data_IF_690576614689
#
_entry.id   IF_690576614689
#
_cell.length_a   1.000
_cell.length_b   1.000
_cell.length_c   1.000
_cell.angle_alpha   90.00
_cell.angle_beta   90.00
_cell.angle_gamma   90.00
#
_symmetry.space_group_name_H-M   'P 1'
#
loop_
_entity.id
_entity.type
_entity.pdbx_description
1 polymer ?
#
# COMPACT_ATOMS: atom_id res chain seq x y z
N UNK A 1 -53.66 18.14 7.66
CA UNK A 1 -52.22 18.27 7.04
C UNK A 1 -50.93 18.26 7.60
N UNK A 2 -49.76 17.62 8.30
CA UNK A 2 -49.28 18.00 8.81
C UNK A 2 -47.62 18.43 7.97
N UNK A 3 -47.39 19.41 8.23
CA UNK A 3 -46.00 20.29 7.64
C UNK A 3 -44.95 19.26 7.85
N UNK A 4 -44.14 18.90 6.44
CA UNK A 4 -43.32 18.53 6.65
C UNK A 4 -41.65 19.05 7.09
N UNK A 5 -41.37 19.11 7.74
CA UNK A 5 -40.12 19.80 8.72
C UNK A 5 -39.33 19.28 7.28
N UNK A 6 -38.31 20.32 6.87
CA UNK A 6 -36.68 19.77 6.37
C UNK A 6 -35.95 19.66 7.09
N UNK A 7 -35.05 18.88 6.46
CA UNK A 7 -34.15 17.83 7.38
C UNK A 7 -33.03 19.76 7.84
N UNK A 8 -31.81 19.77 8.74
CA UNK A 8 -31.10 20.30 9.51
C UNK A 8 -30.20 21.10 8.05
N UNK A 9 -30.24 22.24 7.79
CA UNK A 9 -29.46 22.64 7.00
C UNK A 9 -27.68 22.04 7.54
N UNK A 10 -26.98 21.61 7.10
CA UNK A 10 -25.60 21.73 7.92
C UNK A 10 -24.73 22.33 7.06
N UNK A 11 -24.30 23.80 8.04
CA UNK A 11 -23.57 24.76 7.33
C UNK A 11 -22.19 24.29 7.63
N UNK A 12 -21.69 24.72 5.88
CA UNK A 12 -20.45 23.73 6.13
C UNK A 12 -19.15 25.27 7.02
N UNK A 13 -18.67 24.65 8.22
CA UNK A 13 -18.27 25.33 8.86
C UNK A 13 -16.58 25.33 7.50
N UNK A 14 -16.29 26.57 7.37
CA UNK A 14 -15.53 27.05 6.33
C UNK A 14 -14.08 27.59 7.25
N UNK A 15 -14.25 26.50 8.18
CA UNK A 15 -12.53 26.79 9.13
C UNK A 15 -11.54 26.70 8.11
N UNK A 16 -10.65 27.20 7.39
CA UNK A 16 -9.53 26.72 6.91
C UNK A 16 -8.70 26.28 7.61
N UNK A 17 -7.98 24.95 7.43
CA UNK A 17 -7.48 24.35 7.86
C UNK A 17 -6.30 24.78 8.37
N UNK A 18 -5.12 24.68 9.39
CA UNK A 18 -3.83 25.15 9.62
C UNK A 18 -3.33 24.94 8.78
N UNK A 19 -2.40 25.04 7.90
CA UNK A 19 -1.30 24.64 6.47
C UNK A 19 -0.68 23.58 7.18
N UNK A 20 -1.07 22.24 6.35
CA UNK A 20 -0.52 20.86 7.12
C UNK A 20 0.93 20.93 6.65
N UNK A 21 1.99 20.63 7.44
CA UNK A 21 3.07 21.04 7.16
C UNK A 21 3.42 19.97 6.30
N UNK A 22 4.19 20.71 4.79
CA UNK A 22 4.63 20.00 3.76
C UNK A 22 5.89 18.99 4.22
N UNK A 23 6.28 19.19 5.00
CA UNK A 23 7.51 18.69 5.59
C UNK A 23 7.18 17.63 6.44
N UNK A 24 7.93 16.71 6.62
CA UNK A 24 8.60 15.68 7.29
C UNK A 24 9.57 15.98 8.63
N UNK A 25 8.67 15.60 9.92
CA UNK A 25 10.04 15.65 10.76
C UNK A 25 11.40 14.69 10.38
N UNK A 26 12.28 14.92 10.83
CA UNK A 26 13.64 14.43 10.89
C UNK A 26 13.53 12.66 11.22
N UNK A 27 12.34 12.86 12.91
CA UNK A 27 12.27 11.61 13.69
C UNK A 27 11.19 11.45 13.55
N UNK A 28 10.56 9.91 13.55
CA UNK A 28 9.22 9.45 13.59
C UNK A 28 8.95 8.43 14.55
N UNK A 29 8.29 8.68 15.38
CA UNK A 29 7.98 8.07 16.76
C UNK A 29 7.36 6.36 16.05
N UNK A 30 8.15 5.40 16.23
CA UNK A 30 7.45 3.81 16.47
C UNK A 30 7.87 3.40 17.80
N UNK A 31 6.67 3.22 18.58
CA UNK A 31 6.33 2.76 19.93
C UNK A 31 7.50 3.69 20.98
N UNK A 32 8.32 2.89 21.22
CA UNK A 32 9.83 3.29 22.03
C UNK A 32 10.51 4.05 21.43
N UNK A 33 10.65 3.87 20.20
CA UNK A 33 11.89 4.15 19.27
C UNK A 33 11.82 5.85 18.39
N UNK A 34 12.83 6.24 18.12
CA UNK A 34 12.44 7.78 17.47
C UNK A 34 13.36 7.22 16.15
N UNK A 35 12.88 7.00 14.92
CA UNK A 35 13.36 6.62 13.12
C UNK A 35 13.35 7.69 12.42
N UNK A 36 14.31 7.55 11.32
CA UNK A 36 14.49 8.28 10.38
C UNK A 36 13.01 7.67 9.36
N UNK A 37 12.91 8.56 8.47
CA UNK A 37 11.55 8.07 7.88
C UNK A 37 12.39 6.45 6.84
N UNK A 38 11.47 5.76 7.09
CA UNK A 38 12.20 4.91 6.11
C UNK A 38 11.66 4.10 4.84
N UNK A 39 10.74 5.10 4.37
CA UNK A 39 10.82 5.85 2.98
C UNK A 39 10.21 7.06 3.07
N UNK A 40 10.80 7.62 1.38
CA UNK A 40 11.00 8.92 1.34
C UNK A 40 9.41 9.53 0.53
N UNK A 41 9.54 11.03 0.34
CA UNK A 41 7.98 11.53 -0.91
C UNK A 41 8.75 10.77 -2.29
N UNK A 42 9.88 10.59 -2.47
CA UNK A 42 10.44 10.67 -3.64
C UNK A 42 10.52 9.45 -4.09
N UNK A 43 10.61 8.45 -3.46
CA UNK A 43 9.84 6.84 -3.67
C UNK A 43 8.68 6.68 -3.92
N UNK A 44 7.81 7.10 -2.77
CA UNK A 44 6.86 6.67 -3.02
C UNK A 44 5.91 7.62 -4.68
N UNK A 45 6.32 9.21 -5.31
CA UNK A 45 6.00 9.34 -6.41
C UNK A 45 6.67 8.46 -7.48
N UNK A 46 7.79 8.25 -7.37
CA UNK A 46 8.55 6.90 -8.17
C UNK A 46 7.99 5.51 -8.08
N UNK A 47 7.44 5.14 -7.39
CA UNK A 47 6.32 4.17 -7.06
C UNK A 47 4.98 4.12 -8.01
N UNK A 48 4.60 5.32 -7.30
CA UNK A 48 2.54 5.99 -8.15
C UNK A 48 2.86 6.04 -9.62
N UNK A 49 3.74 6.29 -10.23
CA UNK A 49 4.39 6.82 -11.78
C UNK A 49 4.46 4.66 -12.35
N UNK A 50 5.39 4.21 -11.39
CA UNK A 50 5.55 2.84 -11.63
C UNK A 50 4.43 2.23 -11.57
N UNK A 51 3.03 2.25 -10.91
CA UNK A 51 2.05 1.92 -10.51
C UNK A 51 0.98 2.03 -11.89
N UNK A 52 1.38 3.18 -12.00
CA UNK A 52 0.48 4.07 -13.32
C UNK A 52 1.14 3.01 -14.90
N UNK A 53 2.53 3.00 -14.86
CA UNK A 53 3.05 2.18 -16.36
C UNK A 53 2.08 0.15 -15.83
N UNK A 54 2.35 0.08 -14.46
CA UNK A 54 1.39 -1.27 -14.75
C UNK A 54 0.12 -0.79 -14.97
N UNK A 55 -0.59 -0.34 -14.49
CA UNK A 55 -1.40 -0.11 -15.55
C UNK A 55 -1.98 0.37 -17.18
N UNK A 56 -1.48 1.13 -17.10
CA UNK A 56 -0.81 1.29 -18.98
C UNK A 56 -0.68 0.27 -19.82
N UNK A 57 0.58 -1.07 -18.77
CA UNK A 57 0.91 -1.79 -19.51
C UNK A 57 -0.90 -3.30 -19.87
N UNK A 58 -1.72 -3.09 -18.43
CA UNK A 58 -2.62 -4.18 -18.67
C UNK A 58 -3.86 -3.48 -19.69
N UNK A 59 -4.01 -1.83 -19.41
CA UNK A 59 -4.95 -1.39 -20.30
C UNK A 59 -4.53 -1.73 -21.92
N UNK A 60 -3.14 -1.55 -22.24
CA UNK A 60 -3.14 -1.74 -23.68
C UNK A 60 -2.91 -3.38 -23.94
N UNK A 61 -2.47 -3.87 -23.10
CA UNK A 61 -2.80 -5.88 -23.47
C UNK A 61 -4.05 -6.04 -23.29
N UNK A 62 -4.97 -5.73 -23.17
CA UNK A 62 -6.51 -5.94 -23.02
C UNK A 62 -7.63 -4.94 -23.94
N UNK A 63 -6.54 -4.27 -24.72
CA UNK A 63 -7.41 -3.27 -25.50
C UNK A 63 -8.42 -3.84 -26.53
N UNK A 64 -9.07 -3.59 -27.09
CA UNK A 64 -10.35 -3.82 -28.08
C UNK A 64 -10.44 -5.26 -27.93
N UNK A 65 -10.32 -6.28 -26.88
CA UNK A 65 -11.06 -7.05 -26.76
C UNK A 65 -12.65 -7.66 -25.61
N UNK A 66 -13.06 -8.31 -25.89
CA UNK A 66 -14.38 -8.84 -25.07
C UNK A 66 -14.15 -9.18 -23.76
N UNK A 67 -14.48 -9.04 -22.55
CA UNK A 67 -14.08 -8.90 -21.13
C UNK A 67 -14.13 -10.45 -20.86
N UNK A 68 -14.22 -11.61 -21.40
CA UNK A 68 -13.88 -12.65 -21.51
C UNK A 68 -12.66 -13.24 -22.08
N UNK A 69 -12.56 -12.22 -23.32
CA UNK A 69 -10.97 -12.71 -24.04
C UNK A 69 -10.29 -11.70 -23.19
N UNK A 70 -10.35 -10.41 -22.84
CA UNK A 70 -9.72 -9.44 -21.99
C UNK A 70 -8.83 -10.18 -20.84
N UNK A 71 -9.78 -11.23 -19.80
CA UNK A 71 -9.16 -11.82 -18.97
C UNK A 71 -8.44 -13.36 -19.82
N UNK A 72 -8.64 -13.62 -20.29
CA UNK A 72 -8.11 -14.84 -20.71
C UNK A 72 -6.69 -14.24 -21.32
N UNK A 73 -6.44 -13.44 -22.02
CA UNK A 73 -5.42 -12.51 -22.97
C UNK A 73 -4.11 -12.19 -21.72
N UNK A 74 -4.87 -11.59 -20.55
CA UNK A 74 -3.99 -10.81 -19.61
C UNK A 74 -3.37 -12.07 -18.74
N UNK A 75 -3.99 -13.86 -18.54
CA UNK A 75 -3.71 -14.64 -17.98
C UNK A 75 -2.69 -14.78 -18.87
N UNK A 76 -2.60 -15.52 -20.03
CA UNK A 76 -1.51 -15.96 -21.04
C UNK A 76 -0.61 -14.62 -20.85
N UNK A 77 -0.71 -13.34 -21.22
CA UNK A 77 0.34 -12.36 -20.90
C UNK A 77 1.32 -12.27 -19.61
N UNK A 78 0.57 -12.93 -18.36
CA UNK A 78 1.47 -12.72 -17.35
C UNK A 78 2.20 -14.27 -17.08
N UNK A 79 1.55 -14.99 -17.80
CA UNK A 79 2.19 -16.42 -17.70
C UNK A 79 3.48 -15.80 -18.58
N UNK A 80 3.49 -15.39 -19.57
CA UNK A 80 4.52 -14.96 -20.41
C UNK A 80 5.70 -14.15 -19.44
N UNK A 81 5.13 -13.08 -18.94
CA UNK A 81 5.57 -12.31 -17.82
C UNK A 81 6.42 -13.02 -16.85
N UNK A 82 5.97 -13.88 -16.48
CA UNK A 82 7.16 -15.22 -15.36
C UNK A 82 7.82 -15.60 -16.08
N UNK A 83 7.61 -16.21 -17.24
CA UNK A 83 8.86 -16.91 -17.69
C UNK A 83 9.87 -15.73 -18.50
N UNK A 84 9.61 -14.85 -18.61
CA UNK A 84 10.49 -13.86 -18.72
C UNK A 84 11.54 -13.07 -17.54
N UNK A 85 10.70 -13.23 -16.42
CA UNK A 85 11.05 -13.21 -15.02
C UNK A 85 12.35 -13.78 -14.75
N UNK A 86 12.29 -15.33 -15.08
CA UNK A 86 12.58 -16.43 -14.72
C UNK A 86 14.06 -16.78 -15.61
N UNK A 87 13.71 -16.19 -17.03
CA UNK A 87 14.95 -16.35 -17.55
C UNK A 87 15.94 -14.72 -17.55
N UNK A 88 15.51 -13.67 -17.00
CA UNK A 88 15.92 -12.59 -16.68
C UNK A 88 16.38 -12.87 -15.42
N UNK A 89 16.39 -13.51 -14.57
CA UNK A 89 17.19 -14.22 -12.97
C UNK A 89 18.50 -14.91 -13.72
N UNK A 90 18.10 -15.54 -14.71
CA UNK A 90 19.36 -17.04 -14.82
C UNK A 90 20.04 -15.85 -15.76
N UNK A 91 19.94 -15.07 -16.48
CA UNK A 91 20.45 -13.96 -17.51
C UNK A 91 21.70 -13.32 -16.02
N UNK A 92 20.48 -12.27 -15.40
CA UNK A 92 21.22 -11.92 -14.27
C UNK A 92 22.56 -12.71 -13.21
N UNK A 93 22.07 -13.75 -12.85
CA UNK A 93 23.15 -14.96 -12.61
C UNK A 93 24.29 -15.48 -13.55
N UNK A 94 24.45 -14.93 -14.53
CA UNK A 94 25.48 -15.49 -15.39
C UNK A 94 26.13 -14.02 -15.60
N UNK A 95 25.93 -12.62 -14.97
CA UNK A 95 26.43 -11.33 -14.99
C UNK A 95 26.20 -10.76 -16.80
N UNK A 96 25.08 -11.38 -17.18
CA UNK A 96 24.78 -11.01 -18.86
C UNK A 96 23.59 -9.88 -18.98
N UNK A 97 23.25 -9.72 -17.74
CA UNK A 97 21.61 -8.69 -17.58
C UNK A 97 21.91 -7.49 -17.53
N UNK A 98 20.85 -6.52 -18.43
CA UNK A 98 20.48 -5.37 -18.30
C UNK A 98 20.34 -4.93 -16.07
N UNK A 99 21.19 -4.19 -15.61
CA UNK A 99 20.35 -3.82 -14.42
C UNK A 99 19.05 -3.39 -14.12
N UNK A 100 18.28 -2.94 -15.01
CA UNK A 100 16.70 -2.85 -15.37
C UNK A 100 16.16 -3.65 -16.19
N UNK A 101 15.22 -4.67 -15.57
CA UNK A 101 14.70 -5.34 -16.78
C UNK A 101 13.14 -4.58 -17.60
N UNK A 102 12.56 -5.65 -18.21
CA UNK A 102 11.48 -4.88 -18.97
C UNK A 102 10.10 -4.78 -17.69
N UNK A 103 9.38 -3.68 -18.22
CA UNK A 103 8.51 -3.47 -17.57
C UNK A 103 7.34 -4.46 -16.62
N UNK A 104 7.24 -5.91 -17.62
CA UNK A 104 6.30 -6.89 -17.41
C UNK A 104 6.79 -7.76 -16.18
N UNK A 105 8.13 -7.94 -16.50
CA UNK A 105 9.00 -8.40 -15.81
C UNK A 105 9.24 -7.56 -14.62
N UNK A 106 9.25 -6.45 -14.30
CA UNK A 106 9.83 -5.91 -12.85
C UNK A 106 7.99 -5.33 -12.51
N UNK A 107 6.98 -5.64 -13.12
CA UNK A 107 5.15 -6.04 -12.39
C UNK A 107 5.43 -7.75 -11.61
N UNK A 108 6.27 -8.43 -12.35
CA UNK A 108 6.35 -9.87 -11.61
C UNK A 108 7.09 -9.51 -10.15
N UNK A 109 8.39 -9.13 -10.19
CA UNK A 109 8.78 -8.92 -8.99
C UNK A 109 8.76 -7.93 -8.22
N UNK A 110 7.73 -6.86 -8.67
CA UNK A 110 7.09 -6.06 -7.83
C UNK A 110 5.72 -7.06 -6.64
N UNK A 111 5.22 -7.50 -7.45
CA UNK A 111 4.52 -8.91 -6.80
C UNK A 111 5.11 -9.38 -6.12
N UNK A 112 5.91 -10.14 -6.09
CA UNK A 112 6.70 -10.81 -5.35
C UNK A 112 7.29 -10.20 -4.33
N UNK A 113 7.81 -9.18 -4.22
CA UNK A 113 8.47 -8.41 -3.51
C UNK A 113 7.10 -8.24 -1.92
N UNK A 114 5.94 -7.87 -2.34
CA UNK A 114 4.78 -7.66 -1.29
C UNK A 114 4.29 -8.73 -1.33
N UNK A 115 5.37 -10.09 -0.84
CA UNK A 115 5.28 -10.93 -0.43
C UNK A 115 6.26 -11.53 0.55
N UNK A 116 6.75 -10.46 1.17
CA UNK A 116 8.16 -10.34 1.96
C UNK A 116 8.67 -11.85 2.17
N UNK A 117 7.81 -12.88 3.50
CA UNK A 117 7.82 -13.85 4.36
C UNK A 117 8.69 -15.16 3.09
N UNK A 118 7.17 -15.10 1.83
CA UNK A 118 7.71 -15.62 0.95
C UNK A 118 9.10 -15.75 0.00
N UNK A 119 9.28 -14.21 -0.39
CA UNK A 119 10.35 -13.54 -1.02
C UNK A 119 11.79 -14.25 -0.50
N UNK A 120 11.52 -13.88 0.71
CA UNK A 120 12.31 -14.03 1.75
C UNK A 120 12.84 -15.40 1.82
N UNK A 121 11.87 -16.63 1.79
CA UNK A 121 12.34 -18.08 1.72
C UNK A 121 12.70 -18.33 0.56
N UNK A 122 11.99 -18.08 -0.31
CA UNK A 122 12.69 -18.77 -1.51
C UNK A 122 13.77 -18.44 -2.25
N UNK A 123 14.53 -16.42 -1.75
CA UNK A 123 16.04 -16.39 -1.71
C UNK A 123 16.61 -17.22 -1.06
N UNK A 124 16.27 -17.56 -0.04
CA UNK A 124 17.10 -18.50 0.66
C UNK A 124 17.44 -19.93 0.73
N UNK A 125 16.26 -20.52 -0.51
CA UNK A 125 16.48 -22.06 -0.64
C UNK A 125 16.01 -22.10 -2.04
N UNK A 126 14.94 -22.05 -2.68
CA UNK A 126 14.56 -22.56 -3.80
C UNK A 126 14.88 -22.11 -5.08
N UNK A 127 15.23 -20.25 -4.94
CA UNK A 127 15.38 -19.62 -5.99
C UNK A 127 16.76 -18.71 -5.39
N UNK A 128 18.04 -19.05 -5.44
CA UNK A 128 19.44 -18.03 -4.92
C UNK A 128 19.65 -17.17 -5.13
N UNK A 129 18.90 -17.02 -7.07
CA UNK A 129 19.14 -15.98 -7.44
C UNK A 129 18.84 -14.40 -7.57
N UNK A 130 17.23 -14.67 -6.39
CA UNK A 130 16.53 -13.79 -6.01
C UNK A 130 17.44 -12.92 -5.27
N UNK A 131 18.88 -13.62 -4.55
CA UNK A 131 19.37 -13.06 -2.94
C UNK A 131 20.24 -12.45 -3.72
N UNK A 132 21.07 -11.96 -5.10
CA UNK A 132 21.80 -11.40 -5.70
C UNK A 132 20.99 -10.10 -6.40
N UNK A 133 19.97 -10.40 -6.04
CA UNK A 133 19.20 -9.14 -6.52
C UNK A 133 19.87 -7.54 -6.02
N UNK A 134 19.79 -6.49 -6.50
CA UNK A 134 20.22 -5.43 -6.12
C UNK A 134 18.90 -5.18 -5.50
N UNK A 135 18.96 -3.84 -4.74
CA UNK A 135 17.89 -2.80 -4.30
C UNK A 135 17.09 -2.48 -5.86
N UNK A 136 14.63 -2.84 -5.81
CA UNK A 136 13.99 -2.92 -6.61
C UNK A 136 14.10 -1.36 -7.25
N UNK A 137 14.23 -1.44 -8.86
CA UNK A 137 14.62 -0.06 -9.20
C UNK A 137 13.46 0.51 -9.69
N UNK A 138 12.87 1.04 -9.14
CA UNK A 138 11.68 2.47 -9.09
C UNK A 138 11.83 3.65 -10.08
N UNK A 139 13.28 3.48 -10.84
CA UNK A 139 12.99 4.04 -11.92
C UNK A 139 14.10 3.53 -13.14
N UNK A 140 14.06 4.30 -14.45
CA UNK A 140 14.99 3.59 -15.43
C UNK A 140 14.06 2.43 -16.53
N UNK A 141 13.55 2.39 -15.96
CA UNK A 141 12.14 1.21 -16.87
C UNK A 141 11.88 1.93 -18.19
N UNK A 142 11.68 3.08 -18.48
CA UNK A 142 11.08 3.55 -19.49
C UNK A 142 11.93 3.28 -20.87
N UNK A 143 13.59 3.31 -20.51
CA UNK A 143 14.34 3.13 -21.18
C UNK A 143 14.77 1.61 -22.08
N UNK A 144 13.76 1.01 -21.55
CA UNK A 144 14.12 -0.81 -22.01
C UNK A 144 13.02 -1.11 -23.32
N UNK A 145 13.34 -1.03 -24.38
CA UNK A 145 12.76 -1.33 -25.10
C UNK A 145 12.30 -2.84 -24.69
N UNK A 146 11.07 -3.63 -24.94
CA UNK A 146 10.47 -4.86 -24.42
C UNK A 146 11.92 -5.77 -25.18
N UNK A 147 12.44 -6.44 -25.35
CA UNK A 147 13.19 -6.81 -26.31
C UNK A 147 11.97 -8.15 -26.81
N UNK A 148 11.72 -8.06 -28.36
CA UNK A 148 11.29 -8.89 -29.26
C UNK A 148 10.71 -9.89 -28.45
N UNK A 149 9.54 -10.95 -28.51
CA UNK A 149 9.61 -12.05 -27.92
C UNK A 149 10.54 -13.68 -28.59
N UNK A 150 11.40 -13.17 -29.04
CA UNK A 150 13.03 -14.21 -29.01
C UNK A 150 13.13 -15.13 -28.31
N UNK A 151 12.62 -15.05 -27.09
CA UNK A 151 13.03 -16.25 -26.10
C UNK A 151 12.21 -17.36 -26.49
N UNK A 152 12.97 -17.77 -27.80
CA UNK A 152 12.81 -19.13 -27.94
C UNK A 152 13.99 -20.12 -27.60
N UNK A 153 14.11 -19.85 -26.20
CA UNK A 153 14.99 -21.43 -25.81
C UNK A 153 13.97 -22.20 -25.10
N UNK A 154 13.72 -23.43 -25.22
CA UNK A 154 13.14 -24.12 -24.07
C UNK A 154 14.08 -24.60 -22.93
N UNK A 155 13.52 -23.70 -21.99
CA UNK A 155 14.37 -23.78 -20.66
C UNK A 155 13.68 -25.24 -20.23
N UNK A 156 14.36 -26.37 -19.64
CA UNK A 156 13.76 -27.61 -19.68
C UNK A 156 13.20 -27.54 -18.11
N UNK A 157 13.26 -26.95 -17.40
CA UNK A 157 12.79 -26.67 -16.30
C UNK A 157 12.43 -24.83 -15.08
N UNK A 158 11.53 -24.91 -15.12
CA UNK A 158 10.73 -23.83 -14.20
C UNK A 158 10.86 -23.57 -13.02
N UNK A 159 11.29 -22.26 -12.20
CA UNK A 159 11.76 -22.08 -11.04
C UNK A 159 10.59 -22.25 -10.43
N UNK A 160 11.54 -23.21 -9.11
CA UNK A 160 10.31 -23.75 -8.58
C UNK A 160 9.80 -22.56 -7.49
N UNK A 161 9.08 -21.46 -7.26
CA UNK A 161 8.29 -20.60 -6.83
C UNK A 161 7.46 -21.31 -6.17
N UNK A 162 7.49 -20.58 -4.70
CA UNK A 162 6.75 -21.14 -3.38
C UNK A 162 5.52 -21.36 -3.35
N UNK A 163 5.10 -19.87 -4.51
CA UNK A 163 3.60 -19.28 -4.83
C UNK A 163 3.43 -18.89 -6.43
N UNK A 164 2.00 -19.08 -6.47
CA UNK A 164 1.75 -18.11 -7.56
C UNK A 164 1.76 -16.69 -7.88
N UNK A 165 2.70 -16.81 -8.73
CA UNK A 165 3.58 -15.26 -9.56
C UNK A 165 2.15 -14.28 -10.35
N UNK A 166 1.44 -15.54 -10.65
CA UNK A 166 0.52 -15.28 -11.89
C UNK A 166 -0.47 -14.28 -10.61
N UNK A 167 -0.97 -14.99 -9.90
CA UNK A 167 -2.45 -14.88 -8.96
C UNK A 167 -2.00 -13.09 -7.93
N UNK A 168 -0.46 -13.65 -7.61
CA UNK A 168 -0.20 -12.46 -7.05
C UNK A 168 -0.39 -10.80 -7.70
N UNK A 169 0.25 -10.96 -8.94
CA UNK A 169 0.31 -9.56 -9.75
C UNK A 169 -1.06 -9.36 -9.98
N UNK A 170 -2.41 -10.21 -9.98
CA UNK A 170 -3.29 -10.39 -10.38
C UNK A 170 -4.29 -9.69 -8.85
N UNK A 171 -3.91 -10.11 -7.66
CA UNK A 171 -4.29 -9.73 -6.57
C UNK A 171 -4.24 -8.07 -6.36
N UNK A 172 -2.74 -7.65 -6.67
CA UNK A 172 -2.58 -6.42 -6.87
C UNK A 172 -2.72 -5.39 -7.43
N UNK A 173 -3.53 -5.99 -8.19
CA UNK A 173 -4.38 -5.10 -9.68
C UNK A 173 -5.28 -4.36 -9.41
N UNK A 174 -6.11 -4.40 -7.99
CA UNK A 174 -7.06 -3.90 -7.53
C UNK A 174 -6.89 -2.75 -6.81
N UNK A 175 -5.65 -2.90 -6.00
CA UNK A 175 -4.28 -1.50 -5.55
C UNK A 175 -4.57 -0.85 -6.34
N UNK A 176 -3.93 -0.89 -7.26
CA UNK A 176 -3.21 -0.15 -8.80
C UNK A 176 -4.25 0.39 -9.46
N UNK A 177 -5.52 -0.37 -9.58
CA UNK A 177 -7.05 0.20 -10.04
C UNK A 177 -7.61 1.56 -9.31
N UNK A 178 -7.64 1.29 -7.55
CA UNK A 178 -7.86 2.41 -6.76
C UNK A 178 -6.88 3.14 -7.04
N UNK A 179 -5.73 3.25 -7.24
CA UNK A 179 -4.66 4.38 -7.42
C UNK A 179 -4.82 5.46 -8.68
N UNK A 180 -4.98 4.48 -9.57
CA UNK A 180 -5.23 5.42 -10.79
C UNK A 180 -6.82 6.03 -10.60
N UNK A 181 -7.76 5.42 -10.17
CA UNK A 181 -8.75 5.77 -10.02
C UNK A 181 -9.18 7.08 -9.31
N UNK A 182 -8.34 7.43 -8.33
CA UNK A 182 -7.64 8.41 -7.44
C UNK A 182 -7.09 9.58 -7.92
N UNK A 183 -6.48 8.98 -9.14
CA UNK A 183 -5.66 10.23 -9.67
C UNK A 183 -4.19 9.75 -9.33
N UNK A 184 -3.59 9.36 -8.47
CA UNK A 184 -2.34 9.91 -7.50
C UNK A 184 -1.43 9.07 -8.62
N UNK A 185 -1.75 7.87 -9.43
CA UNK A 185 -0.71 8.10 -10.41
C UNK A 185 -0.24 8.76 -11.71
N UNK A 186 -1.33 9.33 -12.21
CA UNK A 186 -1.00 11.34 -12.52
C UNK A 186 0.69 11.74 -12.33
N UNK A 187 1.39 11.37 -13.93
CA UNK A 187 2.99 12.27 -13.94
C UNK A 187 3.19 13.58 -13.24
N UNK A 188 2.37 14.38 -13.52
CA UNK A 188 1.77 15.64 -12.54
C UNK A 188 1.19 15.71 -11.16
N UNK A 189 0.53 14.78 -10.69
CA UNK A 189 -0.70 15.22 -9.79
C UNK A 189 0.81 15.47 -8.50
N UNK A 190 1.85 15.00 -7.96
CA UNK A 190 2.49 15.61 -6.81
C UNK A 190 4.06 16.48 -6.94
N UNK A 191 3.56 16.93 -7.99
CA UNK A 191 4.74 18.18 -8.35
C UNK A 191 4.94 19.47 -7.83
N UNK A 192 4.05 19.69 -7.78
CA UNK A 192 3.42 21.04 -7.47
C UNK A 192 2.88 21.45 -5.78
N UNK A 193 2.53 20.01 -5.33
CA UNK A 193 1.77 19.76 -4.05
C UNK A 193 2.18 18.32 -3.54
N UNK A 194 3.28 17.77 -2.56
CA UNK A 194 3.53 16.23 -2.36
C UNK A 194 2.94 16.33 -0.64
N UNK A 195 2.13 17.67 -0.25
CA UNK A 195 1.37 16.99 1.30
C UNK A 195 0.86 15.58 1.27
N UNK A 196 0.21 15.17 0.82
CA UNK A 196 -0.51 13.72 0.81
C UNK A 196 0.38 12.75 1.06
N UNK A 197 1.58 12.97 0.35
CA UNK A 197 2.74 12.13 0.40
C UNK A 197 3.27 11.83 1.70
N UNK A 198 3.63 13.10 1.87
CA UNK A 198 4.56 13.70 3.20
C UNK A 198 3.65 13.13 4.62
N UNK A 199 2.50 13.12 4.23
CA UNK A 199 1.49 12.25 5.19
C UNK A 199 1.41 11.11 5.07
N UNK A 200 0.99 10.15 3.99
CA UNK A 200 1.65 8.74 3.88
C UNK A 200 2.60 8.24 4.27
N UNK A 201 4.04 9.04 4.69
CA UNK A 201 4.92 8.44 5.12
C UNK A 201 4.66 8.66 6.45
N UNK A 202 4.64 9.73 6.89
CA UNK A 202 4.01 10.38 8.30
C UNK A 202 3.14 8.50 9.32
N UNK A 203 1.96 8.76 8.29
CA UNK A 203 0.72 8.09 8.89
C UNK A 203 1.46 6.38 8.65
N UNK A 204 2.32 6.05 7.63
CA UNK A 204 2.70 4.84 7.64
C UNK A 204 3.60 4.49 9.38
N UNK A 205 4.39 5.53 9.52
CA UNK A 205 5.00 5.50 10.38
C UNK A 205 4.45 5.25 12.29
N UNK A 206 3.19 6.04 12.15
CA UNK A 206 2.09 5.84 13.21
C UNK A 206 1.65 4.68 13.08
N UNK A 207 1.25 4.01 12.08
CA UNK A 207 0.73 2.13 11.57
C UNK A 207 1.80 1.23 12.00
N UNK A 208 3.08 1.66 12.00
CA UNK A 208 3.96 0.57 12.61
C UNK A 208 4.07 1.09 14.19
N UNK A 209 3.85 2.06 14.59
CA UNK A 209 3.82 2.00 15.89
C UNK A 209 2.58 1.77 16.56
N UNK A 210 0.87 1.81 16.16
CA UNK A 210 0.31 0.52 16.60
C UNK A 210 0.44 -0.15 16.19
N UNK A 211 1.28 -1.32 15.63
CA UNK A 211 1.66 -2.34 15.46
C UNK A 211 2.47 -3.09 16.47
N UNK A 212 3.47 -1.99 16.95
CA UNK A 212 4.13 -2.24 18.24
C UNK A 212 3.16 -2.16 19.50
N UNK A 213 2.01 -1.70 19.57
CA UNK A 213 1.32 -1.41 20.72
C UNK A 213 0.60 -2.86 20.78
N UNK A 214 0.03 -3.50 19.89
CA UNK A 214 -0.89 -4.65 19.48
C UNK A 214 -0.30 -6.02 18.60
N UNK A 215 0.57 -6.43 19.25
CA UNK A 215 1.48 -7.12 17.92
C UNK A 215 0.99 -8.07 17.88
N UNK A 216 -0.08 -8.86 18.02
CA UNK A 216 -1.42 -10.06 18.08
C UNK A 216 -2.25 -9.43 17.14
N UNK A 217 -2.56 -8.16 16.86
CA UNK A 217 -3.93 -7.71 16.30
C UNK A 217 -3.66 -7.99 14.58
N UNK A 218 -4.50 -7.63 14.02
CA UNK A 218 -4.55 -7.83 12.58
C UNK A 218 -4.96 -6.32 12.06
N UNK A 219 -4.34 -5.40 11.05
CA UNK A 219 -4.44 -3.79 11.02
C UNK A 219 -4.68 -3.83 10.15
N UNK A 220 -6.22 -2.79 9.42
CA UNK A 220 -6.04 -2.83 7.90
C UNK A 220 -5.34 -1.73 7.71
N UNK A 221 -4.71 -1.51 6.46
CA UNK A 221 -4.24 -0.04 6.38
C UNK A 221 -4.99 1.22 5.23
N UNK A 222 -4.82 2.08 5.55
CA UNK A 222 -5.89 2.99 4.39
C UNK A 222 -4.45 3.03 2.97
N UNK A 223 -5.68 3.16 2.24
CA UNK A 223 -4.77 3.04 1.12
C UNK A 223 -3.40 3.95 0.67
N UNK A 224 -3.09 5.20 1.60
CA UNK A 224 -2.43 5.64 1.36
C UNK A 224 -1.09 5.46 2.43
N UNK A 225 -1.64 4.64 3.35
CA UNK A 225 -0.43 3.74 4.61
C UNK A 225 0.02 2.41 3.75
N UNK A 226 -1.07 1.83 3.19
CA UNK A 226 -0.37 0.73 2.36
C UNK A 226 0.44 0.87 1.19
N UNK A 227 0.09 2.38 -0.11
CA UNK A 227 1.47 2.85 -0.52
C UNK A 227 2.72 2.68 0.12
N UNK A 228 2.68 3.94 1.14
CA UNK A 228 4.13 3.79 1.76
C UNK A 228 4.58 2.30 2.50
N UNK A 229 3.45 1.39 2.67
CA UNK A 229 4.00 -0.13 3.05
C UNK A 229 4.38 -0.70 1.76
N UNK A 230 3.72 -0.89 1.08
CA UNK A 230 4.10 -1.50 -0.04
C UNK A 230 5.82 -0.80 -0.70
N UNK A 231 6.09 0.07 -0.84
CA UNK A 231 7.28 1.31 -0.94
C UNK A 231 8.28 0.71 -0.11
N UNK A 232 8.20 0.43 1.06
CA UNK A 232 8.93 -0.06 1.99
C UNK A 232 9.39 -1.62 1.37
N UNK A 233 8.11 -2.13 1.37
CA UNK A 233 8.72 -4.34 0.71
C UNK A 233 9.66 -4.04 -0.05
N UNK A 234 9.73 -2.83 -0.61
CA UNK A 234 10.29 -3.03 -2.46
C UNK A 234 11.69 -2.87 -1.81
N UNK A 235 11.91 -3.14 -0.50
CA UNK A 235 13.35 -2.60 -0.35
C UNK A 235 14.03 -3.95 0.32
N UNK A 236 13.34 -5.19 0.06
CA UNK A 236 13.90 -7.06 0.52
C UNK A 236 14.18 -6.69 1.97
N UNK A 237 15.69 -7.07 1.75
CA UNK A 237 16.45 -6.93 2.97
C UNK A 237 16.56 -5.83 3.89
N UNK A 238 16.49 -4.48 3.59
CA UNK A 238 16.44 -3.70 4.49
C UNK A 238 15.19 -3.65 5.47
N UNK A 239 14.01 -4.08 4.96
CA UNK A 239 12.40 -4.14 5.12
C UNK A 239 12.15 -4.99 6.10
N UNK A 240 13.20 -6.02 5.75
CA UNK A 240 13.46 -7.52 7.02
C UNK A 240 13.89 -6.49 8.30
N UNK A 241 15.25 -6.26 8.27
CA UNK A 241 15.87 -5.73 9.45
C UNK A 241 15.09 -4.94 9.38
N UNK A 242 14.35 -3.64 9.47
CA UNK A 242 13.80 -2.49 9.76
C UNK A 242 12.67 -2.78 10.38
N UNK A 243 11.84 -3.79 9.97
CA UNK A 243 10.91 -4.68 10.53
C UNK A 243 10.94 -4.94 11.89
N UNK A 244 12.00 -6.09 11.44
CA UNK A 244 12.58 -7.11 12.89
C UNK A 244 12.81 -6.20 14.23
N UNK A 245 13.65 -4.64 13.89
CA UNK A 245 14.15 -3.92 14.93
C UNK A 245 13.00 -3.16 14.91
N UNK A 246 12.16 -3.28 14.48
CA UNK A 246 11.12 -2.38 15.10
C UNK A 246 9.67 -2.74 15.25
N UNK A 247 9.84 -4.08 15.55
CA UNK A 247 8.46 -5.10 15.52
C UNK A 247 8.44 -6.42 16.11
N UNK A 248 10.15 -6.54 16.40
CA UNK A 248 10.06 -7.72 16.56
C UNK A 248 10.17 -9.23 15.60
N UNK A 249 9.25 -8.68 14.37
CA UNK A 249 8.74 -9.64 13.77
C UNK A 249 8.96 -9.12 12.07
N UNK A 250 9.02 -9.99 11.37
CA UNK A 250 8.71 -9.22 9.52
C UNK A 250 7.11 -9.16 9.61
N UNK A 251 7.02 -8.00 9.03
CA UNK A 251 5.65 -7.74 8.99
C UNK A 251 4.94 -8.81 7.91
N UNK A 252 3.97 -8.92 7.45
CA UNK A 252 4.01 -9.63 5.99
C UNK A 252 2.63 -9.20 5.76
N UNK A 253 2.30 -9.25 4.61
CA UNK A 253 1.41 -8.63 3.80
C UNK A 253 0.55 -9.24 2.80
N UNK A 254 -0.35 -10.24 3.66
CA UNK A 254 -1.21 -11.15 3.20
C UNK A 254 -2.35 -10.18 2.59
N UNK A 255 -2.53 -10.53 1.28
CA UNK A 255 -3.49 -10.42 0.42
C UNK A 255 -4.23 -11.23 0.16
N UNK A 256 -4.43 -12.48 0.83
CA UNK A 256 -5.32 -13.57 0.73
C UNK A 256 -6.49 -13.53 1.62
N UNK A 257 -6.80 -12.41 2.54
CA UNK A 257 -8.05 -12.15 3.43
C UNK A 257 -8.89 -11.75 2.61
N UNK A 258 -10.30 -12.34 3.30
CA UNK A 258 -11.44 -11.94 3.02
C UNK A 258 -12.17 -11.25 3.48
N UNK A 259 -12.98 -10.68 2.45
CA UNK A 259 -13.53 -9.12 2.42
C UNK A 259 -14.41 -8.45 3.92
N UNK A 260 -15.11 -9.75 4.05
CA UNK A 260 -15.90 -9.45 5.41
C UNK A 260 -14.33 -9.67 6.69
N UNK A 261 -13.78 -10.42 6.59
CA UNK A 261 -12.88 -10.20 7.59
C UNK A 261 -12.13 -8.40 7.97
N UNK A 262 -12.26 -8.47 6.17
CA UNK A 262 -11.28 -6.64 6.15
C UNK A 262 -12.09 -5.85 6.85
N UNK A 263 -13.47 -5.91 6.37
CA UNK A 263 -14.21 -5.02 7.05
C UNK A 263 -14.33 -4.56 8.71
N UNK A 264 -14.55 -6.52 9.04
CA UNK A 264 -14.10 -6.11 10.91
C UNK A 264 -12.72 -5.69 11.33
N UNK A 265 -11.83 -5.81 10.72
CA UNK A 265 -10.36 -5.43 11.06
C UNK A 265 -10.21 -4.08 10.33
N UNK A 266 -10.85 -3.33 9.74
CA UNK A 266 -11.04 -2.20 9.06
C UNK A 266 -11.51 -0.77 10.58
N UNK A 267 -12.22 -1.46 10.85
CA UNK A 267 -13.31 -0.79 11.89
C UNK A 267 -12.40 -0.79 13.54
N UNK A 268 -11.62 -2.47 13.92
CA UNK A 268 -10.47 -2.57 14.75
C UNK A 268 -9.67 -1.72 14.67
N UNK A 269 -9.32 -1.81 13.39
CA UNK A 269 -8.26 -0.84 13.11
C UNK A 269 -8.12 0.98 13.46
N UNK A 270 -9.11 1.76 13.23
CA UNK A 270 -10.17 2.74 13.48
C UNK A 270 -10.41 2.99 14.94
N UNK A 271 -10.98 2.11 15.52
CA UNK A 271 -10.77 2.15 16.99
C UNK A 271 -9.57 2.41 17.95
N UNK A 272 -8.69 1.18 17.14
CA UNK A 272 -7.10 1.39 17.86
C UNK A 272 -6.36 2.77 17.70
N UNK A 273 -6.49 3.21 16.57
CA UNK A 273 -6.04 4.34 15.78
C UNK A 273 -6.12 5.52 16.57
N UNK A 274 -7.46 5.59 16.91
CA UNK A 274 -8.03 6.83 17.51
C UNK A 274 -7.77 6.89 19.03
N UNK A 275 -7.51 5.50 19.72
CA UNK A 275 -7.41 5.62 21.05
C UNK A 275 -5.57 5.95 21.14
N UNK A 276 -4.94 5.47 20.17
CA UNK A 276 -3.70 5.41 20.69
C UNK A 276 -3.14 7.27 20.21
N UNK A 277 -3.89 7.97 19.43
CA UNK A 277 -3.85 9.43 18.67
C UNK A 277 -4.27 10.12 18.78
N UNK A 278 -5.59 10.09 19.13
CA UNK A 278 -6.92 11.01 19.64
C UNK A 278 -6.97 11.44 18.37
N UNK A 279 -7.02 10.89 17.07
CA UNK A 279 -6.90 11.65 15.62
C UNK A 279 -8.03 10.56 14.61
N UNK A 280 -8.54 10.80 13.91
CA UNK A 280 -9.31 10.05 12.92
C UNK A 280 -8.39 9.38 12.26
N UNK A 281 -8.41 7.84 11.92
CA UNK A 281 -7.92 7.28 10.90
C UNK A 281 -8.09 7.36 9.49
N UNK A 282 -9.49 7.46 9.53
CA UNK A 282 -10.45 7.51 8.17
C UNK A 282 -11.53 8.21 8.40
N UNK A 283 -12.55 8.73 7.17
CA UNK A 283 -13.53 9.25 7.06
C UNK A 283 -14.80 8.43 8.14
N UNK A 284 -14.91 7.62 7.90
CA UNK A 284 -15.47 6.39 8.78
C UNK A 284 -15.37 6.23 10.21
N UNK A 285 -14.58 7.22 10.82
CA UNK A 285 -14.26 7.46 12.79
C UNK A 285 -15.05 8.15 12.95
N UNK A 286 -16.17 7.34 13.70
CA UNK A 286 -16.77 8.41 14.48
C UNK A 286 -16.19 8.52 15.74
N UNK A 287 -15.01 10.41 15.63
CA UNK A 287 -14.70 10.96 16.44
C UNK A 287 -15.53 11.37 17.78
N UNK A 288 -15.88 10.87 19.13
CA UNK A 288 -16.26 10.45 20.48
C UNK A 288 -16.22 12.23 20.38
N UNK A 289 -17.46 13.22 21.16
CA UNK A 289 -17.09 14.35 21.87
C UNK A 289 -15.73 14.89 22.49
N UNK A 290 -15.52 15.74 22.29
CA UNK A 290 -13.59 16.11 22.90
C UNK A 290 -13.40 16.67 24.57
N UNK A 291 -14.04 15.22 25.09
CA UNK A 291 -13.60 14.98 26.44
C UNK A 291 -12.76 13.99 26.83
N UNK A 292 -12.06 13.18 25.89
CA UNK A 292 -11.39 12.32 25.96
C UNK A 292 -10.09 12.96 25.79
N UNK A 293 -8.87 13.06 26.56
CA UNK A 293 -7.83 13.75 26.98
C UNK A 293 -6.78 12.71 25.69
N UNK A 294 -6.59 13.40 24.84
CA UNK A 294 -5.38 13.16 23.98
C UNK A 294 -4.03 12.12 24.68
N UNK A 295 -3.87 11.34 23.90
CA UNK A 295 -2.55 10.59 25.13
C UNK A 295 -1.72 11.22 24.92
N UNK A 296 -0.70 12.45 25.59
CA UNK A 296 -0.07 13.39 26.25
C UNK A 296 1.03 13.17 25.24
N UNK A 297 1.40 11.99 24.15
CA UNK A 297 2.62 11.86 23.79
C UNK A 297 2.71 12.25 22.48
N UNK A 298 1.53 12.94 21.69
CA UNK A 298 2.31 13.65 20.34
C UNK A 298 2.27 14.72 20.21
N UNK A 299 3.07 15.41 19.74
CA UNK A 299 3.38 16.50 19.35
C UNK A 299 1.81 17.77 18.13
N UNK A 300 1.71 18.64 18.75
CA UNK A 300 0.36 18.76 17.56
C UNK A 300 1.10 19.13 16.13
N UNK A 301 1.83 19.22 15.77
CA UNK A 301 2.56 19.20 14.25
C UNK A 301 2.22 17.95 13.85
N UNK A 302 3.23 16.57 14.43
CA UNK A 302 2.50 15.19 14.33
C UNK A 302 1.38 14.92 13.94
N UNK A 303 0.76 15.13 15.11
CA UNK A 303 -1.25 15.19 15.45
C UNK A 303 -1.87 15.36 14.05
N UNK A 304 -1.36 16.41 13.85
CA UNK A 304 -1.80 17.22 11.95
C UNK A 304 -1.30 16.59 10.99
N UNK A 305 -0.20 15.83 10.65
CA UNK A 305 0.62 15.11 9.98
C UNK A 305 -0.25 13.57 9.03
N UNK A 306 -0.45 13.26 10.53
CA UNK A 306 -1.43 11.74 10.83
C UNK A 306 -2.91 11.84 11.04
N UNK A 307 -3.30 13.16 11.35
CA UNK A 307 -4.71 13.06 10.86
C UNK A 307 -5.42 12.69 9.52
N UNK A 308 -6.77 12.56 9.52
CA UNK A 308 -7.76 12.11 8.24
C UNK A 308 -7.35 13.14 7.90
N UNK A 309 -7.79 13.46 6.18
CA UNK A 309 -7.84 14.43 5.44
C UNK A 309 -9.47 14.58 4.69
N UNK A 310 -10.08 15.24 5.31
CA UNK A 310 -11.27 15.51 4.56
C UNK A 310 -11.28 15.94 3.01
N UNK A 311 -10.37 16.81 3.01
CA UNK A 311 -10.05 17.27 1.55
C UNK A 311 -9.69 16.43 0.46
N UNK A 312 -8.72 16.24 1.20
CA UNK A 312 -8.28 15.18 -0.38
C UNK A 312 -9.16 13.91 -0.62
N UNK A 313 -9.71 13.86 0.00
CA UNK A 313 -11.01 12.36 0.19
C UNK A 313 -12.04 13.16 -0.89
N UNK A 314 -12.33 14.47 -0.47
CA UNK A 314 -13.37 15.43 -1.54
C UNK A 314 -12.73 16.09 -2.55
N UNK A 315 -12.12 15.92 -3.05
CA UNK A 315 -11.15 16.22 -4.57
C UNK A 315 -11.30 14.96 -5.46
N UNK A 316 -11.51 14.16 -5.15
CA UNK A 316 -11.54 12.80 -5.72
C UNK A 316 -13.02 12.06 -5.45
N UNK A 317 -13.92 12.58 -5.25
CA UNK A 317 -15.37 12.25 -5.05
C UNK A 317 -16.02 11.45 -5.81
N UNK A 318 -15.60 9.70 -5.79
CA UNK A 318 -16.19 8.84 -6.12
C UNK A 318 -15.67 7.79 -5.60
N UNK A 319 -16.64 7.06 -4.43
CA UNK A 319 -16.79 5.84 -3.29
C UNK A 319 -15.68 5.82 -2.33
N UNK A 320 -16.39 6.20 -1.36
CA UNK A 320 -15.53 5.77 0.21
C UNK A 320 -14.81 4.26 -0.14
N UNK A 321 -14.05 3.92 -0.31
CA UNK A 321 -13.55 2.24 -0.08
C UNK A 321 -14.09 1.88 1.32
N UNK A 322 -15.60 1.44 1.15
CA UNK A 322 -15.64 0.73 2.29
C UNK A 322 -17.27 0.85 2.18
N UNK A 323 -18.19 -0.24 1.50
CA UNK A 323 -19.62 -1.04 1.92
C UNK A 323 -20.22 -0.86 2.55
N UNK A 324 -20.55 0.58 3.17
CA UNK A 324 -21.46 0.45 4.39
C UNK A 324 -22.76 0.85 3.70
N UNK A 325 -23.26 0.48 2.60
CA UNK A 325 -25.26 0.20 2.55
C UNK A 325 -25.64 -0.80 3.48
N UNK A 326 -26.12 -0.25 4.48
CA UNK A 326 -26.95 -1.46 5.46
C UNK A 326 -27.49 -0.19 6.89
N UNK A 327 -28.19 0.31 6.43
CA UNK A 327 -28.87 0.72 7.68
C UNK A 327 -29.49 -0.05 8.48
N UNK A 328 -28.50 -0.20 9.73
CA UNK A 328 -29.10 -1.04 11.05
C UNK A 328 -28.07 -0.61 11.89
N UNK A 329 -28.91 0.10 13.29
CA UNK A 329 -28.79 0.42 14.61
C UNK A 329 -28.12 -0.35 15.43
N UNK A 330 -26.77 -0.25 15.82
CA UNK A 330 -26.21 -1.37 16.54
C UNK A 330 -26.11 -0.66 17.70
N UNK A 331 -26.79 -1.63 18.83
CA UNK A 331 -27.09 -1.24 20.07
C UNK A 331 -25.53 -1.85 20.89
N UNK A 332 -25.19 -1.42 21.52
CA UNK A 332 -24.89 -1.72 23.12
C UNK A 332 -23.86 -2.95 23.33
N UNK A 333 -22.15 -2.49 22.97
CA UNK A 333 -21.32 -3.10 24.49
C UNK A 333 -20.85 -4.26 23.88
N UNK A 334 -19.20 -4.23 24.12
CA UNK A 334 -18.51 -5.33 24.62
C UNK A 334 -17.28 -4.22 24.94
N UNK A 335 -16.90 -3.85 26.85
CA UNK A 335 -15.76 -3.64 27.04
C UNK A 335 -14.68 -4.80 27.22
N UNK A 336 -13.43 -4.71 26.76
CA UNK A 336 -12.00 -5.37 26.97
C UNK A 336 -11.09 -4.52 27.01
N UNK A 337 -10.92 -4.09 27.91
CA UNK A 337 -9.18 -3.29 28.29
C UNK A 337 -8.50 -3.93 27.99
N UNK A 338 -7.31 -3.90 27.33
CA UNK A 338 -6.17 -4.05 27.05
C UNK A 338 -5.04 -3.39 28.65
N UNK A 339 -5.17 -3.93 29.48
CA UNK A 339 -4.33 -4.09 30.37
C UNK A 339 -2.72 -3.68 30.48
N UNK A 340 -2.18 -2.83 30.91
CA UNK A 340 -0.67 -2.85 30.58
C UNK A 340 0.01 -3.69 31.63
N UNK A 341 0.78 -4.69 31.06
CA UNK A 341 2.01 -4.71 32.21
C UNK A 341 2.88 -5.17 31.38
#
# INVERSE_FOLDING_TARGET
MAAIQSPPAYTRRDTALPPYSSTLPETLRVGAAHVKPVVTVNELQAHLRLLGAFHELKTRTMADLSPSAASETWAVFLQGAVRRFEMWLRAGATGRGSRVPPLDVLMVWHAYLLNPLKYARDSRSAVPELATLGPFPLHGYDSQVLESDDYDVESPRELPFSFDLVAAVQRQSSFVEKMVDMGWTATDRFIRDSSALVRSVARYHAFLDLMTACPASFFVPTLDVDLAWHTHQLKATTYREDTLALLNKVLDHDDTVEAEDLANSFQRTTQAWLERFGTAYSGCSNIPPADKAVSPVLDAAYAGLIAYDVHEATRVSGDCGGGCAGGGECGGGCGGGCSTK
#
